data_IF_296803168164
#
_entry.id   IF_296803168164
#
_cell.length_a   1.000
_cell.length_b   1.000
_cell.length_c   1.000
_cell.angle_alpha   90.00
_cell.angle_beta   90.00
_cell.angle_gamma   90.00
#
_symmetry.space_group_name_H-M   'P 1'
#
loop_
_entity.id
_entity.type
_entity.pdbx_description
1 polymer ?
#
# COMPACT_ATOMS: atom_id res chain seq x y z
N UNK A 1 -3.09 -1.99 -16.37
CA UNK A 1 -1.98 -2.83 -16.09
C UNK A 1 -2.25 -2.31 -14.63
N UNK A 2 -1.78 -3.65 -13.96
CA UNK A 2 -2.07 -3.63 -12.51
C UNK A 2 -0.93 -3.32 -11.55
N UNK A 3 -0.81 -2.54 -10.74
CA UNK A 3 0.38 -2.26 -9.98
C UNK A 3 0.56 -3.36 -9.04
N UNK A 4 1.68 -3.74 -9.08
CA UNK A 4 2.00 -4.52 -8.00
C UNK A 4 2.92 -3.43 -7.35
N UNK A 5 2.14 -3.10 -5.93
CA UNK A 5 3.07 -2.62 -4.62
C UNK A 5 3.75 -3.27 -3.53
N UNK A 6 5.11 -2.87 -3.32
CA UNK A 6 5.18 -3.38 -2.27
C UNK A 6 5.58 -2.60 -0.99
N UNK A 7 4.57 -3.11 0.20
CA UNK A 7 5.26 -2.63 1.35
C UNK A 7 5.94 -3.27 2.18
N UNK A 8 6.71 -2.38 2.88
CA UNK A 8 7.64 -2.98 4.11
C UNK A 8 7.19 -2.47 5.26
N UNK A 9 6.41 -2.69 5.95
CA UNK A 9 6.33 -2.55 7.46
C UNK A 9 7.32 -2.69 8.19
N UNK A 10 8.12 -1.27 8.65
CA UNK A 10 8.54 -1.20 9.60
C UNK A 10 8.05 -1.56 10.69
N UNK A 11 8.11 -2.92 11.28
CA UNK A 11 7.16 -3.00 12.68
C UNK A 11 8.39 -2.68 14.00
N UNK A 12 8.74 -1.21 14.45
CA UNK A 12 9.77 -1.08 15.50
C UNK A 12 9.08 -1.73 17.07
N UNK A 13 9.37 -3.11 16.90
CA UNK A 13 9.83 -3.75 18.05
C UNK A 13 11.20 -3.48 17.90
N UNK A 14 12.02 -2.81 18.71
CA UNK A 14 13.32 -2.80 18.00
C UNK A 14 13.63 -2.36 16.49
N UNK A 15 14.17 -1.15 15.84
CA UNK A 15 14.51 -0.74 15.16
C UNK A 15 15.73 -2.05 14.92
N UNK A 16 15.69 -2.88 14.80
CA UNK A 16 16.99 -3.74 14.19
C UNK A 16 17.40 -3.55 13.12
N UNK A 17 18.59 -2.55 12.78
CA UNK A 17 19.12 -2.05 11.46
C UNK A 17 18.94 -3.13 10.33
N UNK A 18 18.93 -4.44 10.43
CA UNK A 18 18.71 -5.65 9.93
C UNK A 18 17.68 -5.62 9.02
N UNK A 19 17.15 -5.04 8.95
CA UNK A 19 16.05 -5.40 7.40
C UNK A 19 16.46 -5.01 6.19
N UNK A 20 18.18 -4.85 6.60
CA UNK A 20 18.71 -4.72 5.33
C UNK A 20 18.88 -6.40 4.15
N UNK A 21 18.05 -6.65 4.92
CA UNK A 21 17.02 -8.17 4.50
C UNK A 21 16.49 -8.14 3.48
N UNK A 22 16.00 -7.13 3.32
CA UNK A 22 14.91 -6.99 2.05
C UNK A 22 15.74 -6.69 1.04
N UNK A 23 17.01 -5.72 1.14
CA UNK A 23 17.65 -4.93 0.04
C UNK A 23 18.38 -6.40 -1.24
N UNK A 24 18.73 -7.46 -0.15
CA UNK A 24 19.60 -8.81 -0.84
C UNK A 24 18.53 -9.72 -1.37
N UNK A 25 17.36 -9.66 -1.02
CA UNK A 25 15.85 -10.55 -1.36
C UNK A 25 15.45 -10.23 -2.81
N UNK A 26 15.15 -9.15 -2.83
CA UNK A 26 13.87 -8.37 -2.97
C UNK A 26 14.86 -8.28 -4.66
N UNK A 27 14.42 -8.27 -5.47
CA UNK A 27 14.44 -7.98 -6.97
C UNK A 27 13.54 -6.57 -7.30
N UNK A 28 14.17 -5.74 -7.33
CA UNK A 28 13.14 -4.61 -7.30
C UNK A 28 12.86 -3.97 -8.77
N UNK A 29 13.64 -4.48 -9.46
CA UNK A 29 13.08 -4.48 -11.18
C UNK A 29 11.68 -5.25 -11.14
N UNK A 30 11.32 -6.31 -10.67
CA UNK A 30 9.87 -6.45 -10.81
C UNK A 30 8.79 -6.35 -10.15
N UNK A 31 8.60 -5.10 -9.25
CA UNK A 31 7.99 -4.46 -8.91
C UNK A 31 8.11 -2.95 -9.45
N UNK A 32 6.43 -2.76 -9.64
CA UNK A 32 5.56 -1.73 -10.15
C UNK A 32 6.26 -0.13 -8.76
N UNK A 33 5.87 -0.23 -7.49
CA UNK A 33 5.93 0.91 -6.50
C UNK A 33 6.38 -0.09 -5.69
N UNK A 34 7.24 1.02 -4.67
CA UNK A 34 7.44 0.82 -3.46
C UNK A 34 6.53 1.70 -2.27
N UNK A 35 6.07 1.02 -0.88
CA UNK A 35 5.75 1.56 -0.63
C UNK A 35 6.41 1.15 1.22
N UNK A 36 6.79 2.23 1.44
CA UNK A 36 7.48 2.67 3.15
C UNK A 36 6.67 2.79 4.07
N UNK A 37 6.41 2.05 5.17
CA UNK A 37 5.26 3.11 6.25
C UNK A 37 5.97 2.74 7.41
N UNK A 38 6.58 3.74 7.89
CA UNK A 38 6.43 4.09 9.83
C UNK A 38 5.46 3.25 10.75
N UNK A 39 5.64 2.62 11.19
CA UNK A 39 3.93 1.95 12.18
C UNK A 39 4.25 2.33 13.13
N UNK A 40 5.65 2.50 13.94
CA UNK A 40 5.40 3.20 15.26
C UNK A 40 5.19 4.60 15.44
N UNK A 41 3.95 4.83 16.54
CA UNK A 41 3.79 6.05 17.05
C UNK A 41 4.70 7.23 16.99
N UNK A 42 5.87 6.73 17.22
CA UNK A 42 7.23 8.11 18.18
C UNK A 42 7.52 8.79 16.74
N UNK A 43 6.92 10.22 17.17
CA UNK A 43 7.27 11.27 16.43
C UNK A 43 8.70 11.88 16.86
N UNK A 44 9.44 11.60 17.71
CA UNK A 44 10.84 11.73 18.35
C UNK A 44 11.84 12.48 16.97
N UNK A 45 12.53 13.45 16.53
CA UNK A 45 13.40 13.87 15.97
C UNK A 45 14.51 12.50 15.27
N UNK A 46 14.54 11.71 16.57
CA UNK A 46 15.76 10.91 16.45
C UNK A 46 15.19 9.57 15.79
N UNK A 47 13.76 9.46 15.62
CA UNK A 47 12.96 8.18 14.95
C UNK A 47 12.94 8.49 13.53
N UNK A 48 12.40 9.77 13.42
CA UNK A 48 12.43 10.52 12.07
C UNK A 48 13.14 10.84 11.12
N UNK A 49 14.96 10.91 11.88
CA UNK A 49 16.07 10.68 10.88
C UNK A 49 16.20 9.33 10.81
N UNK A 50 16.21 8.32 11.46
CA UNK A 50 16.58 6.87 11.46
C UNK A 50 15.40 6.45 10.28
N UNK A 51 14.18 6.68 10.28
CA UNK A 51 13.48 6.38 9.36
C UNK A 51 13.62 6.96 7.66
N UNK A 52 14.36 8.49 7.89
CA UNK A 52 14.39 8.92 6.56
C UNK A 52 15.86 8.40 6.18
N UNK A 53 16.69 8.01 6.78
CA UNK A 53 17.91 7.57 6.63
C UNK A 53 18.11 5.72 6.13
N UNK A 54 16.67 5.34 7.06
CA UNK A 54 16.70 4.39 6.52
C UNK A 54 15.94 3.76 4.59
N UNK A 55 15.09 4.95 4.26
CA UNK A 55 14.73 5.52 3.17
C UNK A 55 15.57 5.59 2.20
N UNK A 56 16.86 6.36 2.40
CA UNK A 56 17.73 7.04 1.64
C UNK A 56 18.97 5.47 1.37
N UNK A 57 19.01 4.76 2.15
CA UNK A 57 19.76 3.75 1.83
C UNK A 57 18.57 2.79 0.88
N UNK A 58 17.45 2.08 1.38
CA UNK A 58 16.92 1.78 0.34
C UNK A 58 16.75 1.77 -0.53
N UNK A 59 16.46 3.09 -1.29
CA UNK A 59 16.29 3.73 -2.36
C UNK A 59 17.63 4.42 -3.16
N UNK A 60 18.65 3.75 -2.82
CA UNK A 60 19.84 4.19 -3.39
C UNK A 60 20.08 4.01 -4.51
N UNK A 61 19.82 2.73 -4.85
CA UNK A 61 19.72 1.72 -5.79
C UNK A 61 18.50 0.97 -6.70
N UNK A 62 17.45 2.36 -5.91
CA UNK A 62 16.07 1.64 -6.45
C UNK A 62 15.30 2.77 -7.39
N UNK A 63 15.02 2.23 -9.02
CA UNK A 63 14.70 3.13 -9.52
C UNK A 63 13.09 3.34 -9.90
N UNK A 64 12.12 3.12 -8.64
CA UNK A 64 10.77 2.99 -8.95
C UNK A 64 10.04 3.92 -7.94
N UNK A 65 9.01 4.28 -8.62
CA UNK A 65 8.01 5.04 -7.57
C UNK A 65 7.69 5.18 -6.34
N UNK A 66 8.62 5.64 -5.61
CA UNK A 66 8.32 5.70 -3.80
C UNK A 66 6.97 6.32 -3.24
N UNK A 67 6.54 5.67 -2.62
CA UNK A 67 5.19 5.99 -1.93
C UNK A 67 5.75 5.32 0.04
N UNK A 68 5.69 7.32 0.96
CA UNK A 68 5.70 7.13 1.94
C UNK A 68 4.75 7.39 3.02
N UNK A 69 4.55 6.11 3.90
CA UNK A 69 3.81 6.67 5.10
C UNK A 69 4.05 6.47 6.53
N UNK A 70 3.40 6.69 7.37
CA UNK A 70 3.07 7.00 8.72
C UNK A 70 3.87 7.82 8.93
N UNK A 71 3.45 7.99 10.72
CA UNK A 71 3.35 9.35 11.68
C UNK A 71 3.03 10.66 10.85
N UNK A 72 2.40 10.73 9.65
CA UNK A 72 2.30 11.61 9.07
C UNK A 72 0.56 12.41 9.68
N UNK A 73 0.73 13.63 10.80
CA UNK A 73 0.04 14.37 11.56
C UNK A 73 -0.44 15.84 10.69
N UNK A 74 0.18 16.19 9.99
CA UNK A 74 -0.03 17.29 9.56
C UNK A 74 0.54 17.98 7.91
N UNK A 75 0.17 19.27 7.84
CA UNK A 75 0.47 19.22 6.53
C UNK A 75 2.26 19.70 6.28
N UNK A 76 2.83 20.08 7.11
CA UNK A 76 4.08 19.73 6.99
C UNK A 76 4.85 18.81 7.09
N UNK A 77 4.40 17.43 7.74
CA UNK A 77 4.60 16.82 7.57
C UNK A 77 5.10 15.91 6.79
N UNK A 78 3.60 15.62 5.91
CA UNK A 78 3.37 15.55 4.58
C UNK A 78 4.64 15.96 3.84
N UNK A 79 4.77 17.33 3.46
CA UNK A 79 5.34 18.15 2.52
C UNK A 79 7.27 17.25 3.03
N UNK A 80 7.15 16.99 4.64
CA UNK A 80 8.76 16.27 4.69
C UNK A 80 8.59 15.41 3.93
N UNK A 81 8.03 14.47 3.62
CA UNK A 81 7.94 12.71 2.94
C UNK A 81 7.89 13.62 1.59
N UNK A 82 7.77 14.25 0.97
CA UNK A 82 8.00 15.38 -0.18
C UNK A 82 8.86 15.19 -0.18
N UNK A 83 9.74 16.17 0.51
CA UNK A 83 11.14 16.60 0.52
C UNK A 83 12.25 15.55 0.37
N UNK A 84 11.90 14.13 1.17
CA UNK A 84 12.42 13.22 1.20
C UNK A 84 12.48 12.19 0.00
N UNK A 85 12.12 12.37 -0.84
CA UNK A 85 12.13 12.13 -2.24
C UNK A 85 10.26 10.82 -2.45
N UNK A 86 9.94 11.33 -1.85
CA UNK A 86 8.37 10.48 -2.01
C UNK A 86 7.98 10.94 -3.10
N UNK A 87 7.32 10.31 -4.22
CA UNK A 87 6.02 10.60 -5.61
C UNK A 87 5.03 10.91 -4.68
N UNK A 88 5.01 9.49 -3.77
CA UNK A 88 3.32 9.98 -3.27
C UNK A 88 3.47 9.89 -1.92
N UNK A 89 2.38 9.81 -0.80
CA UNK A 89 2.32 9.68 0.60
C UNK A 89 1.07 8.94 0.71
N UNK A 90 0.93 8.08 1.60
CA UNK A 90 0.14 7.20 2.48
C UNK A 90 -0.46 8.30 3.77
N UNK A 91 -1.71 8.49 3.29
CA UNK A 91 -2.19 8.96 4.51
C UNK A 91 -3.07 8.51 5.64
N UNK A 92 -2.97 8.51 6.45
CA UNK A 92 -3.84 7.32 7.72
C UNK A 92 -5.56 8.09 8.03
N UNK A 93 -6.13 7.90 8.52
CA UNK A 93 -7.82 8.30 9.05
C UNK A 93 -7.41 9.31 9.97
N UNK A 94 -6.23 9.95 11.20
CA UNK A 94 -6.02 11.00 12.02
C UNK A 94 -5.71 12.16 10.52
N UNK A 95 -5.38 11.92 9.79
CA UNK A 95 -4.71 12.81 8.87
C UNK A 95 -5.52 13.67 8.01
N UNK A 96 -6.50 12.21 7.01
CA UNK A 96 -7.65 12.83 6.79
C UNK A 96 -8.81 13.06 7.26
N UNK A 97 -9.01 13.11 8.55
CA UNK A 97 -9.87 13.75 8.77
C UNK A 97 -9.82 15.51 9.10
N UNK A 98 -8.74 15.98 8.78
CA UNK A 98 -8.37 17.31 8.62
C UNK A 98 -7.93 17.74 7.12
N UNK A 99 -9.44 17.78 6.64
CA UNK A 99 -9.73 18.23 5.21
C UNK A 99 -9.71 19.60 5.08
N UNK A 100 -9.09 19.98 5.59
CA UNK A 100 -7.91 21.51 4.91
C UNK A 100 -7.06 21.08 4.58
N UNK A 101 -6.18 19.76 5.41
CA UNK A 101 -4.81 20.23 5.16
C UNK A 101 -5.09 19.04 3.61
N UNK A 102 -6.30 18.21 3.80
CA UNK A 102 -6.14 17.31 2.96
C UNK A 102 -6.03 18.34 1.01
N UNK A 103 -7.26 19.12 1.32
CA UNK A 103 -7.42 19.99 0.31
C UNK A 103 -6.05 20.82 -0.10
N UNK A 104 -5.26 21.09 0.74
CA UNK A 104 -4.03 22.19 0.61
C UNK A 104 -3.20 21.59 0.10
N UNK A 105 -3.02 19.52 0.52
CA UNK A 105 -1.97 18.78 -0.15
C UNK A 105 -2.40 18.79 -1.30
N UNK A 106 -3.84 18.44 -2.03
CA UNK A 106 -3.96 18.24 -3.31
C UNK A 106 -3.64 19.52 -4.16
N UNK A 107 -4.37 20.67 -3.92
CA UNK A 107 -4.10 21.94 -4.31
C UNK A 107 -2.43 22.26 -5.10
N UNK A 108 -1.50 21.34 -3.85
CA UNK A 108 -0.13 21.94 -3.83
C UNK A 108 0.53 20.83 -5.34
N UNK A 109 0.40 19.54 -4.38
CA UNK A 109 1.00 18.29 -4.97
C UNK A 109 0.51 17.37 -6.15
N UNK A 110 -1.30 17.68 -6.23
CA UNK A 110 -2.01 16.70 -6.82
C UNK A 110 -3.08 15.68 -6.33
N UNK A 111 -3.77 15.18 -6.53
CA UNK A 111 -4.45 14.04 -6.41
C UNK A 111 -4.13 12.72 -6.40
N UNK A 112 -3.01 12.20 -7.45
CA UNK A 112 -2.56 11.04 -7.81
C UNK A 112 -1.28 10.76 -6.91
N UNK A 113 -0.80 11.97 -6.49
CA UNK A 113 0.20 12.09 -4.94
C UNK A 113 -0.10 11.64 -3.80
N UNK A 114 -1.55 11.23 -3.60
CA UNK A 114 -2.30 11.26 -2.32
C UNK A 114 -2.62 9.89 -2.10
N UNK A 115 -2.71 8.75 -1.15
CA UNK A 115 -3.02 7.74 -1.15
C UNK A 115 -3.76 7.59 0.22
N UNK A 116 -5.12 7.58 0.41
CA UNK A 116 -6.11 6.99 1.28
C UNK A 116 -5.89 5.51 1.92
N UNK A 117 -5.04 5.57 3.65
CA UNK A 117 -5.04 4.37 3.90
C UNK A 117 -6.37 4.12 5.10
N UNK A 118 -7.09 2.92 4.71
CA UNK A 118 -8.63 2.41 5.09
C UNK A 118 -7.74 1.19 5.96
N UNK A 119 -7.45 1.42 7.08
CA UNK A 119 -7.74 0.06 8.20
C UNK A 119 -8.41 -0.52 8.26
N UNK A 120 -8.51 -1.98 8.74
CA UNK A 120 -10.34 -2.58 8.48
C UNK A 120 -10.02 -3.91 9.03
N UNK A 121 -10.98 -4.49 9.60
CA UNK A 121 -10.83 -6.12 10.27
C UNK A 121 -11.67 -6.79 9.10
N UNK A 122 -10.95 -7.63 8.50
CA UNK A 122 -11.84 -8.55 6.93
C UNK A 122 -13.01 -9.50 8.15
N UNK A 123 -13.18 -9.71 9.10
CA UNK A 123 -13.26 -10.58 9.57
C UNK A 123 -15.30 -10.08 10.23
N UNK A 124 -15.14 -9.15 10.65
CA UNK A 124 -16.03 -8.03 10.96
C UNK A 124 -16.60 -7.12 9.79
N UNK A 125 -15.88 -7.12 8.61
CA UNK A 125 -16.52 -6.53 7.58
C UNK A 125 -17.24 -7.84 6.78
N UNK A 126 -17.09 -9.17 6.68
CA UNK A 126 -17.91 -10.39 6.54
C UNK A 126 -18.91 -10.31 7.20
N UNK A 127 -18.73 -10.58 8.45
CA UNK A 127 -19.99 -10.45 9.80
C UNK A 127 -20.96 -9.18 9.52
N UNK A 128 -20.61 -8.02 10.15
CA UNK A 128 -21.56 -7.22 10.10
C UNK A 128 -21.47 -5.96 9.18
N UNK A 129 -22.85 -6.24 8.56
CA UNK A 129 -23.24 -5.28 7.19
C UNK A 129 -23.16 -3.51 7.66
N UNK A 130 -23.28 -3.17 9.16
CA UNK A 130 -22.93 -1.89 9.04
C UNK A 130 -21.39 -1.66 9.39
N UNK A 131 -20.83 -2.17 9.80
CA UNK A 131 -19.06 -2.16 9.57
C UNK A 131 -18.63 -1.77 7.97
N UNK A 132 -19.35 -2.82 7.19
CA UNK A 132 -19.16 -2.96 6.21
C UNK A 132 -19.29 -1.68 5.51
N UNK A 133 -20.49 -0.68 5.74
CA UNK A 133 -21.01 0.56 5.34
C UNK A 133 -20.27 1.50 5.47
N UNK A 134 -20.10 1.27 7.13
CA UNK A 134 -18.78 2.55 7.79
C UNK A 134 -17.37 2.22 6.70
N UNK A 135 -16.98 1.62 6.46
CA UNK A 135 -16.09 1.48 5.69
C UNK A 135 -15.95 2.06 3.80
N UNK A 136 -17.01 1.36 3.48
CA UNK A 136 -17.40 1.88 2.25
C UNK A 136 -17.65 3.32 2.26
N UNK A 137 -18.32 3.97 2.65
CA UNK A 137 -18.81 5.38 3.19
C UNK A 137 -17.45 6.16 3.37
N UNK A 138 -16.42 5.54 4.13
CA UNK A 138 -15.32 6.48 4.52
C UNK A 138 -14.39 6.17 3.39
N UNK A 139 -14.62 5.33 2.47
CA UNK A 139 -13.49 5.33 1.43
C UNK A 139 -14.09 6.22 0.44
N UNK A 140 -15.63 6.52 0.50
CA UNK A 140 -16.43 7.94 -0.39
C UNK A 140 -15.76 9.18 0.03
N UNK A 141 -16.14 9.46 1.19
CA UNK A 141 -15.68 10.64 2.07
C UNK A 141 -14.22 10.98 1.28
N UNK A 142 -13.30 9.92 1.21
CA UNK A 142 -11.51 10.36 0.86
C UNK A 142 -11.73 10.55 -0.34
N UNK A 143 -12.57 10.05 -1.38
CA UNK A 143 -12.54 9.94 -2.95
C UNK A 143 -13.21 11.60 -3.09
N UNK A 144 -14.51 11.74 -2.11
CA UNK A 144 -14.79 13.85 -2.05
C UNK A 144 -13.76 14.40 -1.24
N UNK A 145 -12.82 13.92 -0.31
CA UNK A 145 -11.47 15.18 0.18
C UNK A 145 -10.41 15.08 -1.16
N UNK A 146 -10.44 14.29 -1.97
CA UNK A 146 -9.27 14.31 -3.15
C UNK A 146 -8.76 13.99 -3.08
N UNK A 147 -8.00 13.04 -2.77
CA UNK A 147 -7.33 11.55 -3.12
C UNK A 147 -7.68 10.57 -3.84
N UNK A 148 -6.27 10.55 -4.85
CA UNK A 148 -5.85 10.13 -6.18
C UNK A 148 -6.03 8.52 -5.79
N UNK A 149 -6.15 7.78 -4.82
CA UNK A 149 -5.96 6.28 -5.02
C UNK A 149 -6.25 6.16 -2.96
N UNK A 150 -7.09 4.61 -3.17
CA UNK A 150 -7.36 4.18 -1.64
C UNK A 150 -6.58 2.83 -2.14
N UNK A 151 -6.28 2.54 -0.64
CA UNK A 151 -5.29 1.59 0.29
C UNK A 151 -5.96 0.72 1.48
N UNK A 152 -7.13 -0.48 1.09
CA UNK A 152 -7.45 -1.27 2.06
C UNK A 152 -6.64 -2.34 2.54
N UNK A 153 -6.50 -1.92 3.76
CA UNK A 153 -5.84 -2.76 4.77
C UNK A 153 -6.43 -3.78 5.70
N UNK A 154 -6.13 -5.27 5.05
CA UNK A 154 -6.70 -6.27 6.19
C UNK A 154 -6.13 -6.06 7.51
N UNK A 155 -6.19 -5.76 8.86
CA UNK A 155 -4.80 -5.39 9.58
C UNK A 155 -5.41 -7.14 10.57
N UNK A 156 -5.83 -7.96 10.55
CA UNK A 156 -6.49 -9.30 10.59
C UNK A 156 -5.59 -10.52 9.96
N UNK A 157 -5.58 -10.22 8.26
CA UNK A 157 -5.05 -10.88 7.11
C UNK A 157 -3.44 -10.65 7.36
N UNK A 158 -3.11 -9.78 7.36
CA UNK A 158 -1.68 -8.95 7.49
C UNK A 158 -0.81 -10.27 8.21
N UNK A 159 0.02 -10.80 7.40
CA UNK A 159 1.43 -11.98 7.54
C UNK A 159 0.33 -13.07 7.61
N UNK A 160 -0.93 -13.44 7.63
CA UNK A 160 -1.52 -14.25 7.87
C UNK A 160 -1.47 -15.65 6.31
N UNK A 161 -0.86 -15.48 5.26
CA UNK A 161 -0.91 -15.85 3.86
C UNK A 161 -1.95 -16.78 3.10
N UNK A 162 -3.23 -16.68 4.30
CA UNK A 162 -4.08 -17.27 3.65
C UNK A 162 -5.58 -16.57 2.79
N UNK A 163 -4.67 -15.94 2.03
CA UNK A 163 -5.20 -14.81 0.78
C UNK A 163 -6.11 -13.71 0.97
N UNK A 164 -6.36 -12.87 0.18
CA UNK A 164 -6.67 -11.58 0.21
C UNK A 164 -8.16 -11.64 1.06
N UNK A 165 -9.13 -10.28 1.10
CA UNK A 165 -10.24 -10.28 1.33
C UNK A 165 -11.08 -10.07 0.05
N UNK A 166 -11.90 -11.24 0.06
CA UNK A 166 -12.92 -11.41 -1.03
C UNK A 166 -14.22 -10.89 -0.73
N UNK A 167 -14.72 -10.43 0.64
CA UNK A 167 -15.92 -9.93 0.87
C UNK A 167 -15.99 -8.53 0.93
N UNK A 168 -14.54 -7.73 0.87
CA UNK A 168 -14.30 -6.48 0.59
C UNK A 168 -14.76 -6.43 -1.12
N UNK A 169 -14.00 -7.45 -1.93
CA UNK A 169 -14.08 -7.53 -3.20
C UNK A 169 -15.43 -7.28 -4.22
N UNK A 170 -15.87 -8.11 -3.37
CA UNK A 170 -17.67 -8.34 -3.67
C UNK A 170 -18.19 -7.17 -3.08
N UNK A 171 -17.87 -6.51 -2.04
CA UNK A 171 -18.72 -5.16 -1.56
C UNK A 171 -18.09 -3.97 -2.59
N UNK A 172 -16.93 -3.78 -3.26
CA UNK A 172 -16.75 -3.12 -4.32
C UNK A 172 -16.92 -3.11 -5.32
N UNK A 173 -17.81 -4.51 -5.75
CA UNK A 173 -18.99 -4.79 -7.10
C UNK A 173 -19.84 -3.72 -6.88
N UNK A 174 -20.47 -3.82 -5.67
CA UNK A 174 -21.66 -3.37 -5.73
C UNK A 174 -21.62 -1.59 -5.28
N UNK A 175 -21.00 -1.19 -4.49
CA UNK A 175 -20.27 0.19 -4.33
C UNK A 175 -19.24 0.90 -5.30
N UNK A 176 -19.83 1.58 -6.28
CA UNK A 176 -18.88 2.08 -7.28
C UNK A 176 -17.80 3.02 -6.79
N UNK A 177 -16.92 2.94 -6.10
CA UNK A 177 -15.54 3.80 -5.66
C UNK A 177 -15.28 4.00 -7.59
N UNK A 178 -14.54 5.53 -7.99
CA UNK A 178 -14.13 5.63 -9.09
C UNK A 178 -12.65 5.69 -8.73
N UNK A 179 -12.03 5.66 -7.78
CA UNK A 179 -10.41 5.65 -7.64
C UNK A 179 -10.14 5.01 -7.75
N UNK A 180 -9.01 4.63 -8.04
CA UNK A 180 -7.81 3.18 -7.90
C UNK A 180 -7.97 2.13 -6.63
N UNK A 181 -8.34 1.21 -6.21
CA UNK A 181 -8.39 0.61 -5.12
C UNK A 181 -6.95 -0.62 -5.09
N UNK A 182 -6.43 -0.59 -4.19
CA UNK A 182 -5.04 -1.50 -3.77
C UNK A 182 -5.66 -1.93 -2.54
N UNK A 183 -5.21 -3.12 -2.29
CA UNK A 183 -5.28 -4.02 -1.27
C UNK A 183 -4.38 -4.72 -0.75
N UNK A 184 -4.09 -4.67 0.70
CA UNK A 184 -3.12 -4.85 1.14
C UNK A 184 -3.87 -6.05 2.40
N UNK A 185 -2.51 -7.31 2.95
CA UNK A 185 -2.43 -8.36 3.94
C UNK A 185 -3.39 -9.74 3.37
N UNK A 186 -2.91 -10.56 3.99
CA UNK A 186 -3.12 -11.79 3.50
C UNK A 186 -2.95 -12.74 2.10
N UNK A 187 -1.77 -11.73 1.40
CA UNK A 187 -1.24 -12.41 0.18
C UNK A 187 -0.44 -13.39 0.91
N UNK A 188 -0.65 -14.84 0.32
CA UNK A 188 0.16 -16.42 0.52
C UNK A 188 0.81 -16.65 -0.71
N UNK A 189 0.21 -16.65 -1.88
CA UNK A 189 0.77 -17.54 -2.76
C UNK A 189 -0.11 -15.88 -4.17
N UNK A 190 0.49 -16.59 -5.08
CA UNK A 190 -0.02 -15.91 -6.36
C UNK A 190 -1.39 -16.38 -6.76
N UNK A 191 -1.64 -17.36 -6.33
CA UNK A 191 -3.44 -17.44 -7.08
C UNK A 191 -4.48 -16.57 -6.59
N UNK A 192 -3.82 -16.68 -5.14
CA UNK A 192 -4.50 -14.91 -4.74
C UNK A 192 -4.24 -13.87 -5.30
N UNK A 193 -3.65 -13.31 -5.87
CA UNK A 193 -3.46 -12.47 -7.04
C UNK A 193 -4.53 -12.68 -8.00
N UNK A 194 -4.64 -13.68 -8.47
CA UNK A 194 -5.27 -14.38 -9.85
C UNK A 194 -6.39 -13.92 -9.09
N UNK A 195 -7.40 -14.60 -8.05
CA UNK A 195 -8.50 -14.53 -7.70
C UNK A 195 -9.00 -13.20 -7.37
N UNK A 196 -8.33 -12.17 -7.11
CA UNK A 196 -8.48 -10.63 -6.78
C UNK A 196 -8.60 -9.78 -8.14
N UNK A 197 -7.88 -9.93 -8.64
CA UNK A 197 -7.83 -9.76 -10.36
C UNK A 197 -9.37 -9.52 -11.00
N UNK A 198 -9.63 -10.94 -11.15
CA UNK A 198 -10.80 -11.65 -11.76
C UNK A 198 -12.30 -10.71 -11.64
N UNK A 199 -12.05 -9.91 -10.16
CA UNK A 199 -13.05 -9.17 -10.17
C UNK A 199 -13.59 -7.77 -10.69
N UNK A 200 -12.06 -7.17 -11.45
CA UNK A 200 -11.67 -6.18 -12.16
C UNK A 200 -11.99 -4.64 -11.78
N UNK A 201 -11.81 -4.82 -10.36
CA UNK A 201 -12.32 -3.16 -9.55
C UNK A 201 -10.79 -3.03 -8.59
N UNK A 202 -10.40 -4.05 -8.48
CA UNK A 202 -9.28 -4.27 -7.54
C UNK A 202 -8.03 -3.55 -9.16
N UNK A 203 -7.25 -2.30 -8.85
CA UNK A 203 -6.48 -1.65 -9.68
C UNK A 203 -4.43 -2.22 -9.21
N UNK A 204 -4.97 -2.49 -7.72
CA UNK A 204 -2.97 -3.27 -7.46
C UNK A 204 -3.46 -3.93 -6.09
N UNK A 205 -2.13 -5.09 -5.48
CA UNK A 205 -2.10 -5.59 -4.79
C UNK A 205 -0.70 -5.20 -4.06
N UNK A 206 -0.97 -5.17 -2.79
CA UNK A 206 0.59 -4.53 -1.41
C UNK A 206 0.93 -6.19 -0.72
N UNK A 207 2.33 -6.15 -1.00
CA UNK A 207 2.60 -7.06 -0.13
C UNK A 207 3.77 -7.15 0.53
N UNK A 208 4.44 -8.07 1.82
CA UNK A 208 5.52 -7.72 1.97
C UNK A 208 5.88 -9.46 2.50
N UNK A 209 5.44 -9.94 3.91
CA UNK A 209 6.11 -11.19 3.72
C UNK A 209 5.75 -12.29 2.60
N UNK A 210 5.52 -12.67 1.56
CA UNK A 210 5.43 -13.17 0.63
C UNK A 210 6.57 -13.48 0.07
N UNK A 211 7.43 -12.33 0.41
CA UNK A 211 8.89 -12.25 -0.48
C UNK A 211 9.54 -13.16 0.74
N UNK A 212 9.73 -13.09 2.15
CA UNK A 212 10.38 -14.04 2.82
C UNK A 212 9.90 -14.73 2.66
N UNK A 213 9.02 -15.86 2.81
CA UNK A 213 8.33 -17.06 2.89
C UNK A 213 8.05 -18.11 1.44
N UNK A 214 8.52 -17.39 0.35
CA UNK A 214 8.49 -18.11 -0.55
C UNK A 214 9.83 -18.57 -1.90
N UNK A 215 9.82 -19.42 -2.25
CA UNK A 215 10.98 -19.37 -3.34
C UNK A 215 10.79 -18.89 -4.40
N UNK A 216 9.70 -18.84 -4.87
CA UNK A 216 8.90 -17.82 -6.30
C UNK A 216 9.13 -16.78 -6.23
N UNK A 217 10.28 -16.12 -7.36
CA UNK A 217 10.21 -14.99 -7.39
C UNK A 217 8.60 -13.85 -8.14
N UNK A 218 8.99 -12.89 -7.72
CA UNK A 218 7.94 -12.14 -8.26
C UNK A 218 7.97 -12.22 -9.99
N UNK A 219 9.12 -12.25 -10.59
CA UNK A 219 8.76 -12.06 -11.75
C UNK A 219 8.34 -13.58 -12.23
N UNK A 220 8.38 -14.66 -11.97
CA UNK A 220 7.95 -15.99 -12.09
C UNK A 220 6.34 -15.99 -12.00
N UNK A 221 6.27 -15.39 -11.10
CA UNK A 221 4.54 -14.82 -10.76
C UNK A 221 3.73 -14.28 -12.01
N UNK A 222 4.59 -13.02 -12.03
CA UNK A 222 4.39 -12.17 -13.24
C UNK A 222 4.20 -12.61 -14.71
N UNK A 223 4.91 -13.64 -14.98
CA UNK A 223 5.10 -14.38 -16.39
C UNK A 223 3.83 -15.81 -16.04
N UNK A 224 4.00 -16.33 -15.47
CA UNK A 224 2.41 -16.97 -15.10
C UNK A 224 1.09 -16.49 -15.38
N UNK A 225 1.09 -15.47 -14.81
CA UNK A 225 -0.42 -14.18 -14.88
C UNK A 225 -0.35 -14.12 -15.88
N UNK A 226 0.61 -13.63 -16.79
CA UNK A 226 1.03 -12.60 -18.46
C UNK A 226 0.13 -13.62 -19.12
N UNK A 227 0.74 -15.42 -19.10
CA UNK A 227 0.36 -16.69 -19.84
C UNK A 227 -0.86 -16.94 -19.65
N UNK A 228 -1.60 -16.77 -18.46
CA UNK A 228 -3.50 -16.83 -18.34
C UNK A 228 -3.98 -15.48 -18.67
N UNK A 229 -3.22 -14.75 -19.22
CA UNK A 229 -4.68 -13.53 -19.97
C UNK A 229 -4.25 -11.96 -18.76
N UNK A 230 -3.64 -12.26 -17.93
CA UNK A 230 -3.76 -11.38 -17.12
C UNK A 230 -2.60 -9.93 -17.54
N UNK A 231 -2.84 -8.65 -17.36
CA UNK A 231 -2.29 -7.91 -17.85
C UNK A 231 -1.39 -6.92 -17.15
N UNK A 232 0.12 -7.53 -16.86
CA UNK A 232 1.02 -7.13 -15.51
C UNK A 232 1.96 -6.30 -16.80
N UNK A 233 2.93 -5.78 -16.06
CA UNK A 233 4.06 -5.03 -16.83
C UNK A 233 5.26 -5.80 -17.06
N UNK A 234 5.93 -5.97 -18.34
CA UNK A 234 6.34 -6.82 -18.38
C UNK A 234 8.10 -6.70 -19.23
N UNK A 235 8.02 -5.00 -19.07
CA UNK A 235 9.27 -4.43 -19.97
C UNK A 235 10.57 -4.30 -19.17
N UNK A 236 10.76 -5.73 -18.16
CA UNK A 236 12.27 -6.07 -17.66
C UNK A 236 13.17 -6.57 -18.50
N UNK A 237 13.04 -6.50 -19.72
CA UNK A 237 13.78 -7.24 -20.97
C UNK A 237 14.56 -5.86 -21.32
N UNK A 238 15.63 -5.77 -20.57
CA UNK A 238 16.64 -5.00 -21.18
C UNK A 238 17.99 -5.69 -20.20
#
# INVERSE_FOLDING_TARGET
>A
MLPLSYATLTRTHGFVPDYAYSDRFIDHRYFDEILIVKVDESKSQQDLNLYRDAVKRLMQNVALPLTLGGSIGNFEDACMRFRWGADRILLGRNFLNQTKDVEKLTSTYGSQALIACINYYSTRLEQEESYRNEIINLARSYQEYGVGEILFSAIDRDGTLQGMDKSLTKSLETYALSLPVVLNGGLGNWLHVEEIFENGKISGVCTSNILHLTTTSVRSMKQTLISRGGRFRDDWAI
#
